data_IF_939461076876
#
_entry.id   IF_939461076876
#
_cell.length_a   1.000
_cell.length_b   1.000
_cell.length_c   1.000
_cell.angle_alpha   90.00
_cell.angle_beta   90.00
_cell.angle_gamma   90.00
#
_symmetry.space_group_name_H-M   'P 1'
#
loop_
_entity.id
_entity.type
_entity.pdbx_description
1 polymer ?
#
# COMPACT_ATOMS: atom_id res chain seq x y z
N UNK A 1 20.89 7.18 17.56
CA UNK A 1 19.51 6.08 18.28
C UNK A 1 19.95 6.80 20.01
N UNK A 2 19.46 8.15 20.60
CA UNK A 2 19.28 8.21 21.98
C UNK A 2 19.04 9.30 22.61
N UNK A 3 17.61 10.39 21.55
CA UNK A 3 16.94 11.54 22.27
C UNK A 3 15.80 10.86 22.49
N UNK A 4 15.06 10.07 21.90
CA UNK A 4 13.75 9.99 22.05
C UNK A 4 13.64 9.17 23.82
N UNK A 5 14.43 8.49 24.37
CA UNK A 5 14.09 8.06 25.74
C UNK A 5 14.31 8.84 27.06
N UNK A 6 14.34 10.32 26.25
CA UNK A 6 14.37 11.20 27.49
C UNK A 6 12.80 12.05 27.43
N UNK A 7 12.12 11.79 26.69
CA UNK A 7 10.44 11.91 26.84
C UNK A 7 10.02 11.29 28.19
N UNK A 8 9.34 11.88 28.51
CA UNK A 8 8.72 11.30 29.78
C UNK A 8 7.61 10.14 29.48
N UNK A 9 6.46 10.20 28.51
CA UNK A 9 5.62 9.92 28.21
C UNK A 9 6.35 8.74 27.20
N UNK A 10 7.42 8.59 26.55
CA UNK A 10 7.49 7.90 25.52
C UNK A 10 7.67 6.08 26.02
N UNK A 11 6.95 5.50 26.26
CA UNK A 11 7.44 4.14 26.15
C UNK A 11 7.64 3.21 25.19
N UNK A 12 8.68 2.52 24.78
CA UNK A 12 9.27 1.92 23.44
C UNK A 12 8.48 0.61 23.18
N UNK A 13 7.39 0.46 24.19
CA UNK A 13 6.54 -0.75 23.73
C UNK A 13 4.98 -0.34 23.26
N UNK A 14 4.89 1.01 23.40
CA UNK A 14 3.64 1.74 23.01
C UNK A 14 3.50 3.01 22.15
N UNK A 15 4.45 3.71 21.91
CA UNK A 15 4.81 4.98 21.51
C UNK A 15 5.71 4.36 20.28
N UNK A 16 5.78 3.43 19.79
CA UNK A 16 5.88 3.33 18.49
C UNK A 16 4.33 2.36 17.98
N UNK A 17 3.99 3.59 17.60
CA UNK A 17 2.74 3.07 16.37
C UNK A 17 3.20 2.16 15.85
N UNK A 18 2.69 0.49 16.08
CA UNK A 18 3.30 -0.77 15.21
C UNK A 18 3.57 -0.41 13.86
N UNK A 19 4.78 -0.28 13.26
CA UNK A 19 4.84 0.27 12.04
C UNK A 19 4.09 -0.33 11.11
N UNK A 20 2.91 0.56 10.65
CA UNK A 20 1.93 0.00 9.65
C UNK A 20 2.27 0.23 8.49
N UNK A 21 3.35 1.06 8.04
CA UNK A 21 4.08 0.96 6.47
C UNK A 21 4.80 -0.12 6.91
N UNK A 22 5.56 -0.60 7.48
CA UNK A 22 6.45 -1.43 7.35
C UNK A 22 5.68 -3.11 7.56
N UNK A 23 4.97 -3.22 8.27
CA UNK A 23 4.30 -4.27 8.94
C UNK A 23 3.29 -4.71 8.06
N UNK A 24 2.20 -3.50 8.00
CA UNK A 24 0.82 -3.71 7.23
C UNK A 24 0.74 -3.48 5.82
N UNK A 25 1.69 -2.36 4.93
CA UNK A 25 1.57 -1.93 4.02
C UNK A 25 3.18 -3.25 3.35
N UNK A 26 3.92 -2.51 3.64
CA UNK A 26 4.94 -3.31 3.18
C UNK A 26 5.24 -4.86 3.40
N UNK A 27 4.62 -5.37 4.64
CA UNK A 27 4.75 -6.42 4.66
C UNK A 27 3.49 -7.61 3.93
N UNK A 28 2.37 -7.19 4.56
CA UNK A 28 1.10 -8.12 4.60
C UNK A 28 0.56 -7.62 2.63
N UNK A 29 0.61 -6.08 2.85
CA UNK A 29 -0.39 -5.96 1.23
C UNK A 29 1.13 -6.62 0.34
N UNK A 30 2.25 -6.40 0.23
CA UNK A 30 2.53 -6.43 -0.81
C UNK A 30 2.76 -8.49 -0.98
N UNK A 31 2.44 -9.23 -0.05
CA UNK A 31 2.39 -10.65 -0.38
C UNK A 31 0.84 -10.87 -0.94
N UNK A 32 -0.34 -9.62 -0.47
CA UNK A 32 -1.63 -9.78 -0.69
C UNK A 32 -1.65 -9.50 -2.33
N UNK A 33 -0.60 -8.44 -3.07
CA UNK A 33 -0.94 -7.80 -4.21
C UNK A 33 0.40 -9.09 -4.98
N UNK A 34 1.20 -9.79 -4.81
CA UNK A 34 1.95 -10.72 -4.83
C UNK A 34 0.98 -12.04 -5.58
N UNK A 35 -0.03 -12.25 -4.46
CA UNK A 35 -1.15 -13.71 -4.74
C UNK A 35 -2.01 -13.00 -6.07
N UNK A 36 -2.41 -12.02 -5.15
CA UNK A 36 -3.90 -11.59 -6.34
C UNK A 36 -2.94 -11.27 -8.17
N UNK A 37 -1.62 -10.42 -7.82
CA UNK A 37 -1.44 -10.01 -9.24
C UNK A 37 0.09 -11.00 -10.27
N UNK A 38 0.10 -12.15 -9.30
CA UNK A 38 1.32 -12.82 -10.30
C UNK A 38 0.75 -13.73 -11.21
N UNK A 39 1.54 -13.88 -12.22
CA UNK A 39 0.94 -14.90 -13.52
C UNK A 39 0.76 -16.19 -13.10
N UNK A 40 1.69 -16.45 -12.32
CA UNK A 40 1.57 -18.00 -11.87
C UNK A 40 0.06 -18.35 -11.41
N UNK A 41 -0.84 -17.27 -10.53
CA UNK A 41 -2.14 -17.53 -10.02
C UNK A 41 -3.29 -17.50 -10.74
N UNK A 42 -3.10 -17.31 -12.47
CA UNK A 42 -3.58 -16.17 -13.14
C UNK A 42 -5.05 -17.20 -13.16
N UNK A 43 -5.06 -18.23 -12.85
CA UNK A 43 -6.03 -19.79 -12.89
C UNK A 43 -6.89 -19.90 -11.28
N UNK A 44 -5.89 -19.28 -10.35
CA UNK A 44 -6.88 -19.57 -9.14
C UNK A 44 -8.06 -18.77 -9.22
N UNK A 45 -9.04 -19.14 -8.39
CA UNK A 45 -10.56 -17.96 -8.38
C UNK A 45 -10.11 -16.87 -7.48
N UNK A 46 -9.38 -17.02 -6.94
CA UNK A 46 -8.72 -15.54 -6.22
C UNK A 46 -7.95 -14.93 -6.50
N UNK A 47 -7.38 -15.17 -7.63
CA UNK A 47 -6.59 -14.37 -8.59
C UNK A 47 -7.32 -13.17 -9.20
N UNK A 48 -6.87 -11.95 -9.28
CA UNK A 48 -7.41 -10.91 -9.91
C UNK A 48 -6.69 -10.56 -11.35
N UNK A 49 -5.57 -11.22 -11.53
CA UNK A 49 -4.56 -11.29 -12.76
C UNK A 49 -5.48 -10.43 -13.99
N UNK A 50 -6.56 -10.90 -14.37
CA UNK A 50 -7.52 -11.27 -15.76
C UNK A 50 -8.00 -9.39 -15.50
N UNK A 51 -7.94 -8.69 -14.53
CA UNK A 51 -8.44 -7.27 -13.95
C UNK A 51 -7.56 -6.31 -13.73
N UNK A 52 -6.60 -6.63 -13.99
CA UNK A 52 -5.19 -5.74 -14.20
C UNK A 52 -4.89 -4.70 -14.71
N UNK A 53 -5.80 -4.40 -16.07
CA UNK A 53 -6.04 -3.33 -16.77
C UNK A 53 -7.17 -2.00 -16.57
N UNK A 54 -8.10 -3.07 -15.79
CA UNK A 54 -9.25 -2.63 -15.24
C UNK A 54 -9.19 -1.35 -13.96
N UNK A 55 -8.06 -2.07 -13.25
CA UNK A 55 -7.18 -1.58 -12.00
C UNK A 55 -6.50 -0.82 -12.19
N UNK A 56 -5.42 -0.78 -13.25
CA UNK A 56 -5.15 0.45 -13.60
C UNK A 56 -5.68 1.91 -14.02
N UNK A 57 -6.66 1.47 -14.76
CA UNK A 57 -7.60 2.52 -14.83
C UNK A 57 -7.93 3.52 -13.43
N UNK A 58 -8.56 2.24 -12.47
CA UNK A 58 -9.00 2.83 -11.13
C UNK A 58 -8.27 3.56 -10.71
N UNK A 59 -6.27 2.98 -10.87
CA UNK A 59 -5.57 3.64 -10.04
C UNK A 59 -4.85 5.45 -10.65
N UNK A 60 -5.26 5.07 -12.08
CA UNK A 60 -5.37 6.26 -12.88
C UNK A 60 -6.13 7.57 -12.61
N UNK A 61 -6.98 7.01 -12.25
CA UNK A 61 -8.79 8.30 -11.87
C UNK A 61 -8.49 8.27 -10.28
N UNK A 62 -7.57 7.61 -9.39
CA UNK A 62 -7.66 7.92 -8.09
C UNK A 62 -7.07 9.56 -7.65
N UNK A 63 -7.97 10.51 -7.10
CA UNK A 63 -7.81 11.58 -7.20
C UNK A 63 -6.97 11.88 -5.87
N UNK A 64 -5.69 12.15 -5.87
CA UNK A 64 -4.81 12.38 -4.58
C UNK A 64 -4.59 13.48 -4.24
N UNK A 65 -4.75 13.94 -2.32
CA UNK A 65 -4.72 15.08 -2.18
C UNK A 65 -3.55 15.80 -2.58
N UNK A 66 -3.39 17.10 -2.73
CA UNK A 66 -2.35 18.22 -2.92
C UNK A 66 -1.20 17.77 -2.14
N UNK A 67 -0.86 17.15 -1.05
CA UNK A 67 -0.15 17.07 -0.12
C UNK A 67 0.55 15.96 -0.77
N UNK A 68 -0.18 15.17 -1.19
CA UNK A 68 1.16 14.15 -1.65
C UNK A 68 1.75 14.55 -2.78
N UNK A 69 3.21 14.22 -3.11
CA UNK A 69 3.61 14.68 -4.51
C UNK A 69 3.48 13.65 -5.55
N UNK A 70 3.36 12.23 -5.40
CA UNK A 70 3.29 11.19 -6.02
C UNK A 70 2.31 10.75 -6.25
N UNK A 71 1.68 10.31 -7.54
CA UNK A 71 0.76 9.69 -8.05
C UNK A 71 1.39 8.05 -7.51
N UNK A 72 0.61 7.11 -7.16
CA UNK A 72 1.07 5.70 -7.32
C UNK A 72 1.23 4.92 -9.13
N UNK A 73 1.93 4.21 -8.90
CA UNK A 73 2.85 3.43 -10.45
C UNK A 73 2.05 2.77 -10.71
N UNK A 74 1.53 2.23 -12.07
CA UNK A 74 1.05 1.02 -12.91
C UNK A 74 1.08 -0.23 -11.94
N UNK A 75 -0.08 -0.86 -11.50
CA UNK A 75 0.20 -1.79 -10.35
C UNK A 75 0.79 -2.87 -10.99
N UNK A 76 1.14 -2.99 -12.27
CA UNK A 76 2.23 -4.14 -12.85
C UNK A 76 3.78 -3.83 -12.11
N UNK A 77 3.95 -2.81 -11.84
CA UNK A 77 5.22 -2.63 -11.12
C UNK A 77 4.73 -2.65 -9.11
N UNK A 78 4.05 -3.65 -8.71
CA UNK A 78 3.69 -3.27 -7.63
C UNK A 78 4.70 -4.13 -6.27
N UNK A 79 5.58 -4.83 -7.28
CA UNK A 79 7.17 -4.94 -6.48
C UNK A 79 7.87 -4.44 -5.57
N UNK A 80 7.53 -2.89 -6.80
CA UNK A 80 8.09 -1.48 -6.79
C UNK A 80 7.83 -0.45 -5.89
N UNK A 81 6.83 -0.72 -5.21
CA UNK A 81 5.71 0.11 -4.56
C UNK A 81 6.38 0.02 -3.12
N UNK A 82 6.66 1.45 -2.98
CA UNK A 82 7.05 1.73 -1.30
C UNK A 82 5.48 1.21 -0.26
N UNK A 83 5.56 1.75 0.76
CA UNK A 83 4.81 1.31 2.18
C UNK A 83 3.85 2.71 1.67
N UNK A 84 3.92 3.94 1.53
CA UNK A 84 3.44 5.13 1.38
C UNK A 84 2.62 5.13 -0.03
N UNK A 85 3.54 4.43 -1.01
CA UNK A 85 1.77 4.18 -2.17
C UNK A 85 0.94 3.40 -2.27
N UNK A 86 1.15 2.44 -1.19
CA UNK A 86 0.25 1.24 -0.69
C UNK A 86 -0.83 1.86 0.23
N UNK A 87 -0.15 2.73 0.99
CA UNK A 87 -1.25 3.54 2.22
C UNK A 87 -2.27 4.85 1.26
N UNK A 88 -1.37 5.10 0.17
CA UNK A 88 -2.35 6.07 -1.13
C UNK A 88 -3.32 5.47 -1.58
N UNK A 89 -2.78 4.48 -2.09
CA UNK A 89 -4.11 3.36 -2.85
C UNK A 89 -5.04 2.75 -1.99
N UNK A 90 -4.58 2.70 -1.14
CA UNK A 90 -5.61 1.96 0.38
C UNK A 90 -6.55 3.28 0.76
N UNK A 91 -5.93 4.22 0.87
CA UNK A 91 -6.71 4.95 1.70
C UNK A 91 -7.57 6.10 0.24
N UNK A 92 -6.95 6.29 -0.66
CA UNK A 92 -7.46 7.38 -1.28
C UNK A 92 -8.26 6.29 -2.81
N UNK A 93 -7.97 5.32 -2.68
CA UNK A 93 -8.90 4.28 -3.63
C UNK A 93 -10.37 4.35 -3.23
N UNK A 94 -10.65 4.31 -2.08
CA UNK A 94 -12.13 4.76 -2.22
C UNK A 94 -12.74 5.46 -2.40
N UNK A 95 -12.30 6.78 -3.02
CA UNK A 95 -12.65 7.55 -3.60
C UNK A 95 -12.67 7.89 -4.99
N UNK A 96 -12.11 6.73 -5.52
CA UNK A 96 -12.30 6.60 -6.83
C UNK A 96 -13.77 5.43 -7.21
N UNK A 97 -14.77 5.34 -6.18
CA UNK A 97 -15.54 4.37 -6.52
C UNK A 97 -16.91 5.22 -6.31
N UNK A 98 -16.75 6.47 -6.02
CA UNK A 98 -17.79 7.63 -6.00
C UNK A 98 -17.62 8.58 -7.11
#
# INVERSE_FOLDING_TARGET
>A
YCEFRRLKYFNVGESWLIDDLHCVYEGVMKKLLFLWFEAKYRYYPWSIYKKIDLINTLIDNIHMPSTTSRRPRCIKQYKKYKASELKAILHFGYSAFH
#
